data_IF_155371910231
#
_entry.id   IF_155371910231
#
_cell.length_a   1.000
_cell.length_b   1.000
_cell.length_c   1.000
_cell.angle_alpha   90.00
_cell.angle_beta   90.00
_cell.angle_gamma   90.00
#
_symmetry.space_group_name_H-M   'P 1'
#
loop_
_entity.id
_entity.type
_entity.pdbx_description
1 polymer ?
#
# COMPACT_ATOMS: atom_id res chain seq x y z
N UNK A 1 33.47 -22.56 24.19
CA UNK A 1 32.85 -21.40 23.35
C UNK A 1 31.74 -21.25 24.03
N UNK A 2 31.23 -20.14 24.21
CA UNK A 2 30.09 -19.65 24.71
C UNK A 2 29.50 -18.87 23.40
N UNK A 3 28.29 -19.50 22.94
CA UNK A 3 27.25 -18.34 22.03
C UNK A 3 26.27 -19.10 22.35
N UNK A 4 25.41 -17.84 22.39
CA UNK A 4 23.88 -17.71 23.26
C UNK A 4 23.46 -16.69 23.82
N UNK A 5 22.92 -15.52 23.57
CA UNK A 5 21.50 -15.19 22.51
C UNK A 5 21.07 -13.72 22.21
N UNK A 6 21.86 -13.16 21.61
CA UNK A 6 21.48 -11.71 21.19
C UNK A 6 19.60 -11.92 20.48
N UNK A 7 19.11 -12.44 21.00
CA UNK A 7 17.05 -11.84 20.80
C UNK A 7 16.52 -10.94 21.59
N UNK A 8 17.08 -9.71 22.56
CA UNK A 8 16.30 -9.13 23.42
C UNK A 8 15.62 -7.52 22.46
N UNK A 9 16.80 -7.47 21.36
CA UNK A 9 16.43 -6.29 20.77
C UNK A 9 15.98 -6.37 19.36
N UNK A 10 14.94 -7.61 18.97
CA UNK A 10 14.37 -7.73 17.80
C UNK A 10 12.99 -7.59 17.38
N UNK A 11 12.50 -7.74 19.19
CA UNK A 11 11.25 -7.36 18.95
C UNK A 11 9.81 -6.59 18.45
N UNK A 12 10.61 -5.29 18.61
CA UNK A 12 9.58 -3.96 18.22
C UNK A 12 10.03 -3.28 16.67
N UNK A 13 11.01 -3.75 15.87
CA UNK A 13 10.70 -3.68 14.51
C UNK A 13 10.27 -4.18 13.69
N UNK A 14 9.38 -5.12 13.63
CA UNK A 14 9.07 -6.19 12.20
C UNK A 14 6.87 -5.88 12.11
N UNK A 15 6.51 -4.75 13.33
CA UNK A 15 5.05 -5.19 13.51
C UNK A 15 4.61 -4.33 12.05
N UNK A 16 5.40 -3.43 11.20
CA UNK A 16 5.11 -2.97 10.05
C UNK A 16 4.77 -3.85 9.04
N UNK A 17 5.92 -4.47 8.74
CA UNK A 17 6.15 -5.45 7.63
C UNK A 17 5.31 -6.83 7.71
N UNK A 18 4.67 -7.47 9.02
CA UNK A 18 3.84 -8.65 9.41
C UNK A 18 2.80 -7.77 8.97
N UNK A 19 2.01 -6.71 9.24
CA UNK A 19 0.71 -6.11 8.43
C UNK A 19 0.89 -6.49 7.20
N UNK A 20 1.42 -5.98 6.79
CA UNK A 20 1.77 -6.09 5.52
C UNK A 20 1.64 -7.45 4.13
N UNK A 21 1.97 -8.27 4.96
CA UNK A 21 1.97 -9.84 4.46
C UNK A 21 0.66 -10.48 5.00
N UNK A 22 -0.30 -9.82 5.66
CA UNK A 22 -1.31 -10.59 6.18
C UNK A 22 -2.20 -11.10 4.54
N UNK A 23 -3.18 -11.71 4.73
CA UNK A 23 -4.13 -12.37 3.80
C UNK A 23 -5.23 -10.56 3.44
N UNK A 24 -5.76 -10.02 4.60
CA UNK A 24 -6.23 -9.32 4.53
C UNK A 24 -5.75 -7.72 3.77
N UNK A 25 -4.38 -7.85 4.48
CA UNK A 25 -4.00 -6.35 3.82
C UNK A 25 -3.87 -6.97 2.39
N UNK A 26 -3.54 -7.40 1.68
CA UNK A 26 -2.98 -7.98 0.10
C UNK A 26 -4.59 -7.78 -0.34
N UNK A 27 -5.29 -8.57 0.11
CA UNK A 27 -7.08 -8.56 -0.35
C UNK A 27 -7.57 -7.11 -0.19
N UNK A 28 -7.53 -6.13 0.11
CA UNK A 28 -7.61 -4.80 0.18
C UNK A 28 -6.97 -4.18 -0.24
N UNK A 29 -5.52 -4.09 -0.38
CA UNK A 29 -4.32 -3.65 -1.55
C UNK A 29 -4.92 -4.01 -3.01
N UNK A 30 -5.41 -4.99 -3.64
CA UNK A 30 -6.14 -5.82 -4.58
C UNK A 30 -7.40 -5.28 -5.04
N UNK A 31 -8.60 -4.53 -4.39
CA UNK A 31 -9.88 -3.96 -4.08
C UNK A 31 -9.31 -2.80 -4.61
N UNK A 32 -8.31 -1.79 -4.16
CA UNK A 32 -8.19 -0.41 -3.96
C UNK A 32 -7.16 -0.58 -5.21
N UNK A 33 -6.44 -0.86 -5.49
CA UNK A 33 -5.77 -1.31 -7.19
C UNK A 33 -6.72 -1.38 -8.43
N UNK A 34 -8.04 -2.19 -8.38
CA UNK A 34 -8.84 -2.53 -9.14
C UNK A 34 -9.17 -1.23 -9.36
N UNK A 35 -10.00 -0.90 -8.60
CA UNK A 35 -10.69 0.59 -8.13
C UNK A 35 -9.79 1.70 -8.59
N UNK A 36 -9.03 1.74 -8.52
CA UNK A 36 -8.25 2.94 -8.82
C UNK A 36 -7.86 2.41 -10.72
N UNK A 37 -7.33 1.44 -10.80
CA UNK A 37 -7.29 0.71 -12.04
C UNK A 37 -8.52 1.12 -13.13
N UNK A 38 -9.70 0.62 -12.71
CA UNK A 38 -10.83 0.94 -13.27
C UNK A 38 -11.26 2.65 -13.80
N UNK A 39 -10.95 2.92 -12.75
CA UNK A 39 -11.15 4.86 -12.54
C UNK A 39 -10.67 5.22 -13.55
N UNK A 40 -8.66 5.10 -13.79
CA UNK A 40 -7.94 5.63 -14.80
C UNK A 40 -7.95 5.28 -16.04
N UNK A 41 -8.40 3.53 -16.43
CA UNK A 41 -8.61 2.98 -17.57
C UNK A 41 -9.05 3.54 -18.79
N UNK A 42 -10.52 4.16 -18.09
CA UNK A 42 -11.63 4.53 -18.90
C UNK A 42 -10.95 5.86 -19.77
N UNK A 43 -10.52 6.81 -18.39
CA UNK A 43 -10.36 8.08 -18.80
C UNK A 43 -8.92 8.21 -19.65
N UNK A 44 -7.90 7.24 -19.35
CA UNK A 44 -6.99 6.88 -20.41
C UNK A 44 -6.96 6.42 -21.36
N UNK A 45 -7.78 5.87 -21.73
CA UNK A 45 -8.49 5.25 -23.35
C UNK A 45 -9.14 6.05 -23.47
N UNK A 46 -10.16 6.74 -23.36
CA UNK A 46 -10.59 8.38 -23.65
C UNK A 46 -9.37 9.87 -24.48
N UNK A 47 -8.61 9.83 -23.70
CA UNK A 47 -7.88 10.83 -23.43
C UNK A 47 -6.75 10.56 -24.85
N UNK A 48 -7.46 11.58 -25.93
CA UNK A 48 -6.54 11.48 -27.67
C UNK A 48 -5.31 12.64 -27.17
N UNK A 49 -5.17 13.62 -25.99
CA UNK A 49 -4.02 14.41 -25.60
C UNK A 49 -2.79 13.42 -25.09
N UNK A 50 -1.48 13.07 -25.54
CA UNK A 50 -0.59 12.56 -25.00
C UNK A 50 -0.03 13.04 -23.80
N UNK A 51 0.23 14.65 -23.77
CA UNK A 51 0.58 14.83 -22.87
C UNK A 51 -0.44 14.40 -21.40
N UNK A 52 -1.33 14.71 -21.71
CA UNK A 52 -2.54 14.78 -20.84
C UNK A 52 -2.74 13.04 -20.31
N UNK A 53 -2.86 12.42 -21.21
CA UNK A 53 -2.71 10.67 -21.17
C UNK A 53 -1.40 10.27 -19.96
N UNK A 54 -0.45 11.61 -20.42
CA UNK A 54 0.87 10.88 -19.47
C UNK A 54 0.46 11.19 -17.96
N UNK A 55 0.11 12.51 -17.58
CA UNK A 55 -0.15 13.25 -16.36
C UNK A 55 -1.48 12.13 -15.84
N UNK A 56 -2.31 11.72 -16.61
CA UNK A 56 -3.44 10.70 -15.94
C UNK A 56 -2.64 9.62 -15.58
N UNK A 57 -1.92 9.07 -16.04
CA UNK A 57 -0.75 7.92 -15.84
C UNK A 57 0.00 8.44 -14.15
N UNK A 58 0.33 9.48 -14.47
CA UNK A 58 1.30 9.89 -13.33
C UNK A 58 0.57 9.49 -12.04
N UNK A 59 -0.72 10.75 -12.33
CA UNK A 59 -1.72 10.80 -11.38
C UNK A 59 -1.97 9.67 -10.59
N UNK A 60 -2.77 8.91 -11.46
CA UNK A 60 -3.02 7.22 -11.65
C UNK A 60 -1.78 6.61 -10.09
N UNK A 61 -0.86 6.65 -10.41
CA UNK A 61 0.34 6.07 -9.75
C UNK A 61 0.87 6.80 -8.08
N UNK A 62 0.14 8.00 -8.11
CA UNK A 62 0.13 8.56 -7.14
C UNK A 62 -0.95 8.72 -6.25
N UNK A 63 -2.34 8.80 -6.94
CA UNK A 63 -3.44 7.88 -5.63
C UNK A 63 -2.86 6.65 -5.41
N UNK A 64 -2.80 5.45 -6.43
CA UNK A 64 -2.25 4.21 -5.76
C UNK A 64 -1.99 3.85 -4.42
N UNK A 65 -0.43 4.85 -4.36
CA UNK A 65 0.76 4.74 -3.56
C UNK A 65 -0.02 5.55 -2.00
N UNK A 66 -0.78 6.96 -2.33
CA UNK A 66 -1.44 7.39 -1.54
C UNK A 66 -2.42 5.93 -0.53
N UNK A 67 -3.38 5.88 -1.24
CA UNK A 67 -4.55 5.13 -1.23
C UNK A 67 -3.84 3.69 0.22
N UNK A 68 -2.92 2.87 -0.89
CA UNK A 68 -2.10 1.74 0.05
C UNK A 68 -1.61 2.51 1.52
N UNK A 69 -0.93 3.24 1.07
CA UNK A 69 -0.32 4.22 2.36
C UNK A 69 -1.19 4.73 3.33
N UNK A 70 -2.27 4.83 2.52
CA UNK A 70 -3.48 5.28 3.67
C UNK A 70 -4.25 3.98 4.64
N UNK A 71 -4.08 2.88 3.77
CA UNK A 71 -4.41 1.77 4.50
C UNK A 71 -3.77 0.87 5.63
N UNK A 72 -2.53 1.60 5.09
CA UNK A 72 -1.36 0.88 6.26
C UNK A 72 -1.48 1.77 7.77
N UNK A 73 -2.06 3.11 7.14
CA UNK A 73 -1.93 4.28 8.71
C UNK A 73 -2.95 4.22 9.00
N UNK A 74 -4.20 3.51 8.68
CA UNK A 74 -5.89 3.11 9.35
C UNK A 74 -5.48 1.67 10.04
N UNK A 75 -4.50 0.91 9.74
CA UNK A 75 -4.59 -0.19 10.25
C UNK A 75 -3.54 -0.01 11.69
N UNK A 76 -2.61 1.02 11.69
CA UNK A 76 -2.35 1.26 12.53
C UNK A 76 -3.11 2.29 13.95
N UNK A 77 -3.87 3.05 13.27
CA UNK A 77 -4.66 3.68 14.66
C UNK A 77 -5.81 2.63 15.38
N UNK A 78 -5.81 1.29 14.44
CA UNK A 78 -6.77 0.46 15.19
C UNK A 78 -6.17 -0.47 16.17
N UNK A 79 -4.68 -0.84 15.72
CA UNK A 79 -3.51 -1.50 16.68
C UNK A 79 -2.80 -0.76 17.69
N UNK A 80 -3.26 0.80 17.66
CA UNK A 80 -3.07 1.63 18.81
C UNK A 80 -4.08 1.60 20.08
N UNK A 81 -5.28 0.93 20.28
CA UNK A 81 -6.66 0.82 20.59
C UNK A 81 -6.76 -0.25 21.13
N UNK A 82 -6.01 -1.12 21.63
CA UNK A 82 -5.98 -2.32 22.07
C UNK A 82 -5.38 -2.51 23.58
#
# INVERSE_FOLDING_TARGET
>A
MKTLNNQTSKVIFNSREIVKTTPEYQQKVGIIRDKINLKYQVVIKNERNPIKKFFLIIKKKIELKRAIEQLTSLDKMYLTVK
#
